data_IF_436747144495
#
_entry.id   IF_436747144495
#
_cell.length_a   1.000
_cell.length_b   1.000
_cell.length_c   1.000
_cell.angle_alpha   90.00
_cell.angle_beta   90.00
_cell.angle_gamma   90.00
#
_symmetry.space_group_name_H-M   'P 1'
#
loop_
_entity.id
_entity.type
_entity.pdbx_description
1 polymer ?
#
# COMPACT_ATOMS: atom_id res chain seq x y z
N UNK A 1 29.65 5.12 0.62
CA UNK A 1 29.52 3.97 1.48
C UNK A 1 27.92 3.71 1.55
N UNK A 2 27.07 5.13 1.95
CA UNK A 2 25.87 4.64 1.92
C UNK A 2 24.84 4.94 0.52
N UNK A 3 25.88 5.51 -0.67
CA UNK A 3 24.94 5.71 -1.77
C UNK A 3 24.57 4.50 -3.02
N UNK A 4 25.56 3.55 -2.82
CA UNK A 4 25.57 2.27 -3.88
C UNK A 4 24.58 1.10 -3.55
N UNK A 5 23.50 1.22 -2.64
CA UNK A 5 22.53 -0.07 -1.86
C UNK A 5 21.74 0.31 -2.31
N UNK A 6 21.00 0.93 -3.57
CA UNK A 6 19.58 1.58 -3.69
C UNK A 6 19.42 0.49 -5.43
N UNK A 7 20.60 0.34 -6.34
CA UNK A 7 20.54 -0.71 -7.18
C UNK A 7 19.84 -1.81 -8.04
N UNK A 8 19.17 -2.51 -6.83
CA UNK A 8 18.54 -3.61 -6.87
C UNK A 8 17.03 -3.66 -6.78
N UNK A 9 16.18 -2.62 -6.30
CA UNK A 9 14.78 -2.73 -6.19
C UNK A 9 14.10 -2.45 -7.86
N UNK A 10 13.77 -3.82 -8.24
CA UNK A 10 12.67 -4.39 -9.20
C UNK A 10 11.11 -3.12 -8.71
N UNK A 11 10.85 -1.93 -9.43
CA UNK A 11 9.79 -1.06 -9.52
C UNK A 11 8.84 -1.68 -10.55
N UNK A 12 7.34 -2.36 -9.80
CA UNK A 12 6.12 -2.78 -10.90
C UNK A 12 5.15 -1.22 -10.94
N UNK A 13 5.14 -0.75 -12.33
CA UNK A 13 4.46 0.28 -12.24
C UNK A 13 2.69 0.31 -12.66
N UNK A 14 1.93 0.81 -11.63
CA UNK A 14 0.89 0.12 -12.01
C UNK A 14 -0.14 1.57 -12.29
N UNK A 15 -0.06 1.37 -13.94
CA UNK A 15 -1.44 2.52 -13.97
C UNK A 15 -2.75 1.84 -14.12
N UNK A 16 -3.62 2.99 -13.76
CA UNK A 16 -5.01 3.21 -13.26
C UNK A 16 -5.63 4.56 -14.16
N UNK A 17 -7.11 3.88 -14.87
CA UNK A 17 -7.70 5.15 -15.50
C UNK A 17 -8.20 6.31 -14.36
N UNK A 18 -9.06 5.94 -14.07
CA UNK A 18 -9.38 6.60 -12.29
C UNK A 18 -8.64 6.68 -11.33
N UNK A 19 -8.86 8.05 -10.41
CA UNK A 19 -8.06 7.96 -8.95
C UNK A 19 -9.08 6.93 -8.04
N UNK A 20 -10.29 6.46 -8.41
CA UNK A 20 -11.03 5.57 -7.44
C UNK A 20 -10.75 4.04 -7.81
N UNK A 21 -10.14 3.70 -9.02
CA UNK A 21 -9.70 2.57 -9.26
C UNK A 21 -8.60 2.68 -8.60
N UNK A 22 -7.98 3.31 -8.80
CA UNK A 22 -6.40 3.36 -7.67
C UNK A 22 -6.07 2.78 -6.38
N UNK A 23 -7.78 3.87 -6.01
CA UNK A 23 -7.68 3.26 -4.87
C UNK A 23 -8.65 2.57 -4.37
N UNK A 24 -9.19 1.55 -5.03
CA UNK A 24 -9.58 0.30 -4.96
C UNK A 24 -8.63 -0.88 -4.96
N UNK A 25 -7.99 -0.74 -6.04
CA UNK A 25 -6.90 -1.68 -5.90
C UNK A 25 -6.02 -1.87 -5.20
N UNK A 26 -5.50 -0.29 -4.34
CA UNK A 26 -4.56 -0.27 -3.77
C UNK A 26 -5.04 -0.69 -2.36
N UNK A 27 -6.13 -0.57 -1.48
CA UNK A 27 -6.93 -1.27 -0.46
C UNK A 27 -7.27 -2.65 -0.59
N UNK A 28 -7.36 -2.96 -1.73
CA UNK A 28 -7.50 -4.50 -1.93
C UNK A 28 -6.34 -5.15 -1.86
N UNK A 29 -4.85 -4.64 -2.24
CA UNK A 29 -3.33 -4.83 -2.28
C UNK A 29 -2.90 -4.85 -0.87
N UNK A 30 -3.24 -3.69 -0.24
CA UNK A 30 -2.92 -3.54 1.28
C UNK A 30 -3.45 -4.50 2.36
N UNK A 31 -4.69 -4.64 1.72
CA UNK A 31 -5.65 -5.50 2.58
C UNK A 31 -5.20 -6.86 2.81
N UNK A 32 -5.11 -7.31 1.62
CA UNK A 32 -4.28 -8.89 1.62
C UNK A 32 -3.48 -9.24 2.48
N UNK A 33 -2.20 -8.15 2.19
CA UNK A 33 -1.16 -7.83 2.85
C UNK A 33 -1.33 -7.91 4.60
N UNK A 34 -1.97 -7.17 5.11
CA UNK A 34 -2.38 -6.92 6.23
C UNK A 34 -2.84 -8.04 6.92
N UNK A 35 -3.64 -8.47 6.22
CA UNK A 35 -4.67 -10.11 6.64
C UNK A 35 -3.45 -11.26 6.89
N UNK A 36 -2.74 -11.54 5.73
CA UNK A 36 -1.39 -12.40 5.76
C UNK A 36 -0.88 -11.98 7.09
N UNK A 37 -0.39 -10.60 7.28
CA UNK A 37 0.55 -10.19 8.54
C UNK A 37 0.00 -10.75 9.45
N UNK A 38 -1.23 -10.17 10.40
CA UNK A 38 -2.08 -11.02 11.04
C UNK A 38 -1.87 -12.41 11.52
N UNK A 39 -2.27 -13.06 10.51
CA UNK A 39 -2.73 -14.10 10.44
C UNK A 39 -1.43 -15.49 10.55
N UNK A 40 -0.19 -14.86 9.95
CA UNK A 40 1.09 -15.14 10.46
C UNK A 40 2.04 -14.65 11.99
N UNK A 41 1.35 -13.14 12.36
CA UNK A 41 2.26 -13.00 13.30
C UNK A 41 1.32 -12.33 14.53
N UNK A 42 0.14 -12.54 13.93
CA UNK A 42 -0.96 -11.98 15.31
C UNK A 42 -1.24 -10.12 15.14
N UNK A 43 -0.32 -9.43 14.31
CA UNK A 43 -0.21 -8.27 13.86
C UNK A 43 0.06 -7.55 12.68
N UNK A 44 -0.40 -6.40 12.48
CA UNK A 44 0.09 -6.07 11.42
C UNK A 44 0.45 -4.24 11.40
N UNK A 45 1.03 -3.89 10.87
CA UNK A 45 1.71 -2.69 10.64
C UNK A 45 1.45 -1.71 9.50
N UNK A 46 0.98 -0.59 9.59
CA UNK A 46 1.03 0.33 8.05
C UNK A 46 1.57 1.48 8.79
N UNK A 47 2.66 2.15 7.81
CA UNK A 47 3.38 3.57 7.56
C UNK A 47 2.23 3.85 6.88
N UNK A 48 1.75 5.54 6.94
CA UNK A 48 0.92 5.98 6.55
C UNK A 48 1.19 7.38 6.05
N UNK A 49 1.30 8.09 4.69
CA UNK A 49 1.64 9.32 4.95
C UNK A 49 0.64 10.14 5.69
N UNK A 50 0.59 11.34 6.09
CA UNK A 50 -0.52 12.81 6.98
C UNK A 50 -1.05 13.22 5.89
N UNK A 51 -1.60 13.98 5.95
CA UNK A 51 -2.92 14.79 5.38
C UNK A 51 -3.85 13.72 4.52
N UNK A 52 -4.62 14.77 3.75
CA UNK A 52 -5.80 14.54 2.93
C UNK A 52 -5.03 13.42 1.41
N UNK A 53 -4.00 12.89 1.38
CA UNK A 53 -3.42 12.15 0.29
C UNK A 53 -3.92 10.54 0.45
N UNK A 54 -4.22 10.39 1.51
CA UNK A 54 -4.54 8.64 1.42
C UNK A 54 -6.47 8.69 1.96
N UNK A 55 -7.17 9.71 2.19
CA UNK A 55 -8.28 9.50 2.07
C UNK A 55 -8.93 8.51 1.54
N UNK A 56 -9.08 8.62 0.13
CA UNK A 56 -9.94 7.63 -0.75
C UNK A 56 -9.66 6.24 -0.20
N UNK A 57 -8.00 5.85 -0.23
CA UNK A 57 -7.70 4.45 -0.07
C UNK A 57 -7.69 4.36 1.32
N UNK A 58 -8.08 4.84 2.56
CA UNK A 58 -8.26 4.91 3.67
C UNK A 58 -9.90 4.28 3.67
N UNK A 59 -11.01 5.18 2.74
CA UNK A 59 -12.39 5.41 2.57
C UNK A 59 -12.30 3.85 1.76
N UNK A 60 -11.79 3.64 0.73
CA UNK A 60 -11.97 1.84 0.29
C UNK A 60 -11.26 0.76 1.22
N UNK A 61 -10.24 1.34 2.40
CA UNK A 61 -9.69 0.01 2.93
C UNK A 61 -10.70 -0.03 4.22
N UNK A 62 -11.54 0.70 4.81
CA UNK A 62 -12.64 0.30 5.81
C UNK A 62 -13.81 0.18 5.40
N UNK A 63 -14.17 -0.39 4.44
CA UNK A 63 -15.22 -1.02 3.57
C UNK A 63 -14.97 -2.41 4.28
#
# INVERSE_FOLDING_TARGET
MAREQLNGAAYSWHAFAERQDLAAALAGHVAGRLTNAIAERGTALLAVSGGTTPAKFFASLSN
#
